data_IF_883779731841
#
_entry.id   IF_883779731841
#
_cell.length_a   1.000
_cell.length_b   1.000
_cell.length_c   1.000
_cell.angle_alpha   90.00
_cell.angle_beta   90.00
_cell.angle_gamma   90.00
#
_symmetry.space_group_name_H-M   'P 1'
#
loop_
_entity.id
_entity.type
_entity.pdbx_description
1 polymer ?
#
# COMPACT_ATOMS: atom_id res chain seq x y z
N UNK A 1 38.44 73.13 11.73
CA UNK A 1 38.21 72.68 11.06
C UNK A 1 37.81 71.41 10.91
N UNK A 2 36.25 70.73 10.75
CA UNK A 2 36.09 69.42 10.99
C UNK A 2 35.46 68.65 12.31
N UNK A 3 34.04 69.45 13.20
CA UNK A 3 32.78 68.84 13.96
C UNK A 3 31.80 68.90 13.76
N UNK A 4 31.51 69.77 12.94
CA UNK A 4 30.19 69.55 11.92
C UNK A 4 29.93 68.61 10.65
N UNK A 5 31.31 68.18 10.12
CA UNK A 5 30.72 67.40 9.20
C UNK A 5 31.12 66.06 9.57
N UNK A 6 31.91 65.66 10.74
CA UNK A 6 31.26 64.46 11.54
C UNK A 6 30.18 63.57 11.67
N UNK A 7 29.31 64.31 12.46
CA UNK A 7 27.92 63.93 12.55
C UNK A 7 26.97 63.88 11.26
N UNK A 8 27.10 64.87 10.55
CA UNK A 8 26.63 64.47 9.11
C UNK A 8 27.29 63.38 8.27
N UNK A 9 28.58 63.06 8.01
CA UNK A 9 29.21 61.89 7.49
C UNK A 9 28.95 60.41 8.27
N UNK A 10 28.81 60.26 9.81
CA UNK A 10 28.24 59.61 10.25
C UNK A 10 26.76 59.18 10.28
N UNK A 11 25.92 60.25 10.49
CA UNK A 11 24.34 60.05 10.47
C UNK A 11 24.19 59.65 8.81
N UNK A 12 24.98 60.01 7.73
CA UNK A 12 24.93 59.39 6.29
C UNK A 12 25.07 57.90 6.36
N UNK A 13 26.36 57.70 7.00
CA UNK A 13 26.71 56.40 7.12
C UNK A 13 25.91 55.33 7.57
N UNK A 14 25.15 56.10 8.95
CA UNK A 14 24.06 55.29 9.46
C UNK A 14 22.91 55.24 8.54
N UNK A 15 22.77 56.17 8.16
CA UNK A 15 21.21 55.90 7.51
C UNK A 15 21.63 54.59 6.08
N UNK A 16 22.28 54.57 5.56
CA UNK A 16 23.24 53.94 4.42
C UNK A 16 23.09 52.60 4.53
N UNK A 17 23.62 52.32 5.92
CA UNK A 17 23.68 51.19 6.52
C UNK A 17 21.98 50.58 7.03
N UNK A 18 21.26 51.20 7.82
CA UNK A 18 20.06 51.38 8.14
C UNK A 18 19.15 50.71 6.69
N UNK A 19 19.31 51.41 5.41
CA UNK A 19 18.49 51.42 4.52
C UNK A 19 19.42 49.63 3.77
N UNK A 20 20.17 49.70 3.79
CA UNK A 20 20.73 48.35 2.78
C UNK A 20 20.10 47.02 3.89
N UNK A 21 20.43 46.99 5.36
CA UNK A 21 20.04 46.00 6.28
C UNK A 21 18.36 45.99 5.99
N UNK A 22 17.16 46.94 5.58
CA UNK A 22 16.17 46.59 5.05
C UNK A 22 15.66 45.81 4.31
N UNK A 23 16.67 46.16 2.86
CA UNK A 23 16.65 45.52 1.60
C UNK A 23 17.07 43.64 1.68
N UNK A 24 17.73 43.94 2.63
CA UNK A 24 18.44 42.48 3.01
C UNK A 24 16.88 41.44 3.66
N UNK A 25 16.34 42.45 4.60
CA UNK A 25 15.15 42.06 5.20
C UNK A 25 14.11 41.19 4.45
N UNK A 26 13.99 41.65 3.08
CA UNK A 26 13.17 41.37 2.16
C UNK A 26 13.20 40.45 1.30
N UNK A 27 14.28 39.67 1.52
CA UNK A 27 14.84 38.50 0.32
C UNK A 27 14.68 37.73 1.57
N UNK A 28 14.16 37.18 2.75
CA UNK A 28 14.29 36.14 3.19
C UNK A 28 12.69 35.65 3.89
N UNK A 29 11.55 36.01 2.73
CA UNK A 29 10.42 35.43 3.28
C UNK A 29 9.83 34.38 2.32
N UNK A 30 10.46 33.68 1.18
CA UNK A 30 10.24 32.75 0.51
C UNK A 30 10.72 31.38 0.89
N UNK A 31 10.67 31.43 2.80
CA UNK A 31 9.98 30.07 3.18
C UNK A 31 8.72 29.16 2.42
N UNK A 32 9.12 28.68 1.56
CA UNK A 32 7.98 27.91 0.24
C UNK A 32 7.89 27.11 1.50
N UNK A 33 7.64 26.58 2.42
CA UNK A 33 7.18 25.62 3.33
C UNK A 33 6.43 24.76 2.30
N UNK A 34 7.62 23.38 1.84
CA UNK A 34 7.12 22.68 1.19
C UNK A 34 6.13 21.14 2.11
N UNK A 35 4.91 21.99 2.35
CA UNK A 35 3.94 21.26 2.92
C UNK A 35 3.60 19.46 1.90
N UNK A 36 4.30 19.12 2.62
CA UNK A 36 4.35 17.96 1.86
C UNK A 36 2.82 16.69 2.11
N UNK A 37 2.08 17.57 1.02
CA UNK A 37 0.42 17.34 0.95
C UNK A 37 0.36 15.99 0.41
N UNK A 38 1.19 15.11 0.25
CA UNK A 38 0.83 13.81 0.46
C UNK A 38 2.42 12.95 0.76
N UNK A 39 2.04 11.85 1.13
CA UNK A 39 2.21 10.87 2.08
C UNK A 39 1.93 9.95 1.45
N UNK A 40 3.63 9.03 1.30
CA UNK A 40 3.44 7.79 0.70
C UNK A 40 2.56 7.15 1.22
N UNK A 41 1.99 6.10 0.75
CA UNK A 41 1.08 4.92 1.58
C UNK A 41 0.73 3.49 0.64
N UNK A 42 1.00 2.25 1.79
CA UNK A 42 1.46 1.18 1.22
C UNK A 42 -0.31 0.39 1.72
N UNK A 43 -0.47 -0.73 1.16
CA UNK A 43 -1.03 -1.39 1.46
C UNK A 43 -1.00 -3.18 1.57
N UNK A 44 -0.76 -3.08 3.11
CA UNK A 44 -0.34 -4.81 3.29
C UNK A 44 -1.14 -5.78 3.38
N UNK A 45 -1.46 -6.72 2.55
CA UNK A 45 -1.85 -8.24 3.05
C UNK A 45 -1.48 -9.43 3.42
N UNK A 46 -2.16 -9.65 4.07
CA UNK A 46 -2.04 -11.50 4.88
C UNK A 46 -1.56 -12.51 3.53
N UNK A 47 -1.04 -13.40 3.92
CA UNK A 47 -0.68 -14.37 2.50
C UNK A 47 -2.69 -15.01 2.64
N UNK A 48 -2.68 -15.34 1.30
CA UNK A 48 -4.10 -15.48 0.20
C UNK A 48 -3.75 -17.23 -0.41
N UNK A 49 -4.80 -18.00 -0.29
CA UNK A 49 -4.87 -19.02 -1.25
C UNK A 49 -4.31 -19.15 -2.34
N UNK A 50 -3.93 -19.69 -2.75
CA UNK A 50 -3.40 -19.87 -4.20
C UNK A 50 -4.37 -20.81 -5.37
N UNK A 51 -5.27 -21.27 -4.61
CA UNK A 51 -6.61 -21.95 -5.30
C UNK A 51 -7.67 -21.97 -4.79
N UNK A 52 -8.73 -22.07 -5.53
CA UNK A 52 -9.92 -21.83 -5.04
C UNK A 52 -11.34 -22.60 -6.04
N UNK A 53 -12.13 -23.67 -5.12
CA UNK A 53 -12.92 -23.97 -6.17
C UNK A 53 -13.94 -23.33 -6.02
N UNK A 54 -14.71 -23.59 -7.30
CA UNK A 54 -16.10 -22.71 -7.41
C UNK A 54 -17.22 -22.47 -6.61
N UNK A 55 -17.70 -21.13 -5.81
CA UNK A 55 -18.36 -21.04 -4.54
C UNK A 55 -17.06 -20.78 -3.42
N UNK A 56 -16.08 -21.15 -3.57
CA UNK A 56 -15.49 -21.02 -2.49
C UNK A 56 -15.01 -19.19 -2.18
N UNK A 57 -14.62 -19.24 -0.85
CA UNK A 57 -14.36 -17.67 -0.57
C UNK A 57 -13.22 -17.49 0.01
N UNK A 58 -12.27 -17.22 -0.86
CA UNK A 58 -11.11 -16.31 -0.11
C UNK A 58 -11.02 -15.12 0.89
N UNK A 59 -11.01 -15.37 1.84
CA UNK A 59 -10.65 -13.91 3.17
C UNK A 59 -9.01 -12.93 2.76
N UNK A 60 -9.34 -11.89 2.23
CA UNK A 60 -7.81 -11.47 2.34
C UNK A 60 -8.25 -10.27 2.58
N UNK A 61 -7.18 -10.46 3.96
CA UNK A 61 -6.89 -8.95 5.42
C UNK A 61 -5.83 -8.02 4.63
N UNK A 62 -6.36 -6.75 4.81
CA UNK A 62 -5.68 -5.70 4.40
C UNK A 62 -5.38 -4.62 5.33
N UNK A 63 -4.37 -4.25 5.45
CA UNK A 63 -3.76 -2.91 6.33
C UNK A 63 -2.93 -2.02 5.55
N UNK A 64 -4.08 -1.27 5.30
CA UNK A 64 -3.24 0.23 4.77
C UNK A 64 -2.13 1.15 6.36
N UNK A 65 -1.33 1.16 5.04
CA UNK A 65 0.35 1.98 6.25
C UNK A 65 0.21 2.65 5.45
N UNK A 66 0.10 4.25 7.08
CA UNK A 66 0.47 5.54 6.06
C UNK A 66 2.04 6.02 6.55
N UNK A 67 2.65 6.73 5.82
CA UNK A 67 4.37 7.33 6.25
C UNK A 67 4.17 8.03 6.80
N UNK A 68 2.74 8.76 7.43
CA UNK A 68 2.56 9.99 8.10
C UNK A 68 0.87 10.44 8.37
N UNK A 69 0.44 10.79 9.92
CA UNK A 69 -0.56 10.99 10.15
C UNK A 69 -1.66 12.75 9.49
N UNK A 70 -2.34 12.22 8.32
CA UNK A 70 -3.13 13.30 8.16
C UNK A 70 -4.53 13.17 8.24
N UNK A 71 -4.88 14.02 8.66
CA UNK A 71 -6.46 13.87 9.17
C UNK A 71 -7.56 13.74 8.05
N UNK A 72 -7.01 14.27 7.58
CA UNK A 72 -8.27 14.84 5.89
C UNK A 72 -7.68 13.94 4.28
N UNK A 73 -6.86 12.77 4.81
CA UNK A 73 -6.76 11.81 3.73
C UNK A 73 -8.21 11.05 3.44
N UNK A 74 -8.41 10.64 2.60
CA UNK A 74 -9.67 10.15 2.43
C UNK A 74 -9.17 8.76 1.46
N UNK A 75 -9.15 7.19 1.67
CA UNK A 75 -8.98 6.47 0.83
C UNK A 75 -10.22 5.44 0.22
N UNK A 76 -9.79 5.17 -1.06
CA UNK A 76 -11.43 4.63 -1.57
C UNK A 76 -10.94 3.04 -2.48
N UNK A 77 -11.58 2.27 -2.20
CA UNK A 77 -11.08 1.28 -3.23
C UNK A 77 -11.95 1.34 -4.15
N UNK A 78 -11.37 0.20 -5.35
CA UNK A 78 -12.16 -0.21 -6.63
C UNK A 78 -11.64 -1.53 -6.80
N UNK A 79 -12.04 -2.12 -7.75
CA UNK A 79 -11.29 -3.39 -8.22
C UNK A 79 -11.96 -3.74 -9.84
N UNK A 80 -10.88 -4.21 -10.55
CA UNK A 80 -11.81 -4.83 -11.65
C UNK A 80 -11.08 -6.55 -12.35
N UNK A 81 -11.86 -7.16 -12.66
CA UNK A 81 -11.63 -8.21 -12.92
C UNK A 81 -11.25 -8.79 -14.20
N UNK A 82 -10.21 -9.29 -14.67
CA UNK A 82 -9.44 -9.32 -15.44
C UNK A 82 -9.89 -10.53 -16.19
N UNK A 83 -9.82 -12.10 -15.80
CA UNK A 83 -9.89 -13.46 -15.82
C UNK A 83 -10.85 -14.14 -14.72
N UNK A 84 -11.79 -14.69 -15.50
CA UNK A 84 -12.52 -15.77 -14.39
C UNK A 84 -13.80 -14.90 -13.93
N UNK A 85 -14.47 -15.47 -13.33
CA UNK A 85 -15.96 -15.29 -13.06
C UNK A 85 -16.08 -14.91 -11.30
N UNK A 86 -15.80 -13.85 -10.67
CA UNK A 86 -16.48 -14.11 -9.20
C UNK A 86 -16.85 -13.14 -8.81
N UNK A 87 -16.72 -12.59 -7.32
CA UNK A 87 -17.68 -11.59 -6.63
C UNK A 87 -16.42 -11.39 -5.49
N UNK A 88 -16.53 -10.43 -4.87
CA UNK A 88 -15.56 -9.20 -4.07
C UNK A 88 -16.50 -8.75 -3.46
N UNK A 89 -16.36 -8.15 -1.83
CA UNK A 89 -16.95 -8.33 -0.77
C UNK A 89 -16.29 -7.32 0.05
N UNK A 90 -16.89 -6.36 0.72
CA UNK A 90 -15.86 -5.73 2.12
C UNK A 90 -16.82 -5.84 3.20
N UNK A 91 -15.87 -6.17 4.46
CA UNK A 91 -16.28 -6.44 5.76
C UNK A 91 -17.68 -5.96 5.98
N UNK A 92 -18.13 -4.93 5.89
CA UNK A 92 -19.32 -4.14 6.07
C UNK A 92 -20.68 -5.50 5.37
N UNK A 93 -20.14 -6.72 4.47
CA UNK A 93 -20.82 -7.57 3.20
C UNK A 93 -21.44 -6.37 1.99
N UNK A 94 -20.67 -5.17 1.60
CA UNK A 94 -20.70 -4.27 0.44
C UNK A 94 -20.29 -5.17 -0.46
N UNK A 95 -20.87 -5.49 -1.72
CA UNK A 95 -20.23 -6.10 -2.90
C UNK A 95 -20.03 -5.35 -4.00
N UNK A 96 -18.97 -5.50 -4.04
CA UNK A 96 -18.16 -4.09 -4.57
C UNK A 96 -18.69 -4.44 -6.69
N UNK A 97 -19.15 -3.74 -7.20
CA UNK A 97 -18.96 -3.41 -8.71
C UNK A 97 -17.93 -3.05 -9.01
N UNK A 98 -17.52 -3.88 -10.56
CA UNK A 98 -16.06 -3.41 -11.09
C UNK A 98 -16.47 -2.44 -11.77
N UNK A 99 -14.96 -1.66 -11.83
CA UNK A 99 -14.63 0.09 -11.66
C UNK A 99 -15.35 0.92 -10.56
N UNK A 100 -16.56 0.27 -10.14
CA UNK A 100 -17.08 1.56 -8.77
C UNK A 100 -16.28 1.77 -7.47
N UNK A 101 -15.59 2.84 -7.32
CA UNK A 101 -15.38 3.04 -5.83
C UNK A 101 -16.20 3.30 -4.55
N UNK A 102 -15.12 2.86 -3.46
CA UNK A 102 -16.13 2.52 -2.10
C UNK A 102 -15.01 3.05 -1.40
N UNK A 103 -15.95 4.09 -0.21
CA UNK A 103 -15.01 4.63 0.81
C UNK A 103 -14.58 3.10 1.80
N UNK A 104 -13.20 3.32 2.01
CA UNK A 104 -12.83 2.94 3.35
C UNK A 104 -12.91 3.27 4.19
N UNK A 105 -13.38 3.14 5.69
CA UNK A 105 -13.61 3.80 6.77
C UNK A 105 -12.49 3.64 7.93
N UNK A 106 -11.65 2.20 7.31
CA UNK A 106 -10.35 2.22 8.64
C UNK A 106 -9.37 1.18 7.54
N UNK A 107 -8.47 1.50 8.68
CA UNK A 107 -7.27 1.55 7.76
C UNK A 107 -7.08 -0.50 7.83
N UNK A 108 -7.60 -1.26 8.74
CA UNK A 108 -8.09 -2.41 8.56
C UNK A 108 -9.16 -3.00 7.80
N UNK A 109 -9.20 -3.66 6.20
CA UNK A 109 -10.45 -4.04 6.09
C UNK A 109 -10.06 -5.62 5.88
N UNK A 110 -11.15 -5.68 5.36
CA UNK A 110 -11.08 -7.59 4.84
C UNK A 110 -12.09 -7.40 3.51
N UNK A 111 -11.36 -7.97 2.55
CA UNK A 111 -12.04 -8.34 1.17
C UNK A 111 -12.62 -10.01 1.38
N UNK A 112 -13.73 -10.31 0.61
CA UNK A 112 -14.27 -11.40 0.28
C UNK A 112 -14.31 -11.82 -1.20
N UNK A 113 -13.58 -12.67 -1.17
CA UNK A 113 -14.08 -12.83 -2.72
C UNK A 113 -14.24 -14.27 -3.30
N UNK A 114 -15.33 -14.73 -3.58
CA UNK A 114 -15.90 -15.45 -3.83
C UNK A 114 -16.29 -16.05 -5.05
N UNK A 115 -15.30 -16.84 -5.50
CA UNK A 115 -15.04 -17.39 -7.03
C UNK A 115 -16.73 -18.16 -7.35
N UNK A 116 -16.97 -17.74 -8.82
CA UNK A 116 -17.77 -17.69 -9.57
C UNK A 116 -17.32 -19.25 -10.93
N UNK A 117 -16.18 -19.01 -11.05
CA UNK A 117 -16.11 -20.36 -12.30
C UNK A 117 -15.42 -21.51 -11.86
N UNK A 118 -14.81 -22.45 -12.27
CA UNK A 118 -13.90 -23.59 -12.86
C UNK A 118 -12.86 -23.52 -13.47
N UNK A 119 -12.59 -22.07 -13.81
CA UNK A 119 -11.35 -21.38 -14.55
C UNK A 119 -10.25 -20.74 -13.82
N UNK A 120 -9.04 -20.50 -13.84
CA UNK A 120 -8.24 -19.44 -13.37
C UNK A 120 -8.46 -18.23 -13.55
N UNK A 121 -8.85 -17.42 -12.28
CA UNK A 121 -9.08 -16.24 -11.80
C UNK A 121 -7.76 -15.26 -11.93
N UNK A 122 -7.84 -13.80 -12.30
CA UNK A 122 -7.28 -13.06 -11.80
C UNK A 122 -8.04 -11.46 -11.83
N UNK A 123 -7.89 -10.53 -10.39
CA UNK A 123 -8.14 -9.50 -10.42
C UNK A 123 -7.42 -8.57 -9.93
N UNK A 124 -7.60 -7.21 -10.15
CA UNK A 124 -7.06 -5.87 -9.25
C UNK A 124 -7.72 -5.32 -8.15
N UNK A 125 -7.47 -5.11 -7.47
CA UNK A 125 -7.96 -4.24 -6.48
C UNK A 125 -7.59 -2.95 -6.05
N UNK A 126 -7.45 -1.82 -6.54
CA UNK A 126 -6.60 -0.53 -6.51
C UNK A 126 -7.28 0.21 -4.85
N UNK A 127 -6.61 0.50 -4.38
CA UNK A 127 -6.36 1.59 -3.29
C UNK A 127 -6.37 3.19 -3.70
N UNK A 128 -6.95 3.91 -3.48
CA UNK A 128 -6.97 5.27 -4.00
C UNK A 128 -7.31 6.36 -3.08
N UNK A 129 -6.17 7.40 -2.90
CA UNK A 129 -6.13 8.18 -1.62
C UNK A 129 -6.92 9.48 -2.74
N UNK A 130 -7.19 10.65 -1.56
CA UNK A 130 -7.88 11.73 -2.32
C UNK A 130 -6.84 13.02 -3.10
N UNK A 131 -5.63 12.52 -2.84
CA UNK A 131 -4.49 13.21 -3.75
C UNK A 131 -3.76 13.06 -5.00
N UNK A 132 -4.31 11.76 -5.29
CA UNK A 132 -4.09 10.83 -6.77
C UNK A 132 -2.77 9.85 -6.42
N UNK A 133 -2.54 9.72 -5.44
CA UNK A 133 -1.85 8.46 -5.36
C UNK A 133 -2.65 6.84 -4.93
N UNK A 134 -2.06 5.98 -5.37
CA UNK A 134 -2.64 4.86 -6.19
C UNK A 134 -1.58 3.29 -5.15
N UNK A 135 -2.29 2.18 -4.38
CA UNK A 135 -1.75 0.98 -4.46
C UNK A 135 -2.42 0.26 -4.90
N UNK A 136 -1.78 -1.04 -5.93
CA UNK A 136 -2.47 -2.19 -6.73
C UNK A 136 -2.31 -3.21 -6.27
N UNK A 137 -3.41 -4.13 -6.12
CA UNK A 137 -3.12 -5.63 -5.37
C UNK A 137 -3.54 -6.42 -6.44
N UNK A 138 -2.24 -7.03 -6.90
CA UNK A 138 -2.71 -8.15 -8.10
C UNK A 138 -3.53 -9.13 -7.46
N UNK A 139 -4.51 -10.12 -7.47
CA UNK A 139 -4.86 -11.77 -6.92
C UNK A 139 -5.17 -12.35 -8.08
N UNK A 140 -4.06 -13.59 -7.64
CA UNK A 140 -4.00 -14.71 -9.11
C UNK A 140 -4.73 -16.20 -8.93
N UNK A 141 -5.81 -16.11 -8.47
CA UNK A 141 -6.52 -17.94 -8.07
C UNK A 141 -6.58 -18.72 -9.05
N UNK A 142 -6.39 -19.89 -8.79
CA UNK A 142 -6.30 -21.92 -9.58
C UNK A 142 -7.16 -21.89 -9.17
N UNK A 143 -8.04 -22.78 -10.44
CA UNK A 143 -8.70 -23.62 -10.44
C UNK A 143 -8.83 -24.47 -9.04
N UNK A 144 -9.12 -25.28 -7.51
CA UNK A 144 -9.77 -26.27 -7.30
C UNK A 144 -10.15 -27.45 -7.91
N UNK A 145 -9.86 -28.29 -8.61
CA UNK A 145 -10.48 -29.05 -9.26
C UNK A 145 -10.97 -30.37 -8.54
N UNK A 146 -10.37 -30.47 -6.92
CA UNK A 146 -10.41 -31.38 -5.88
C UNK A 146 -9.54 -33.18 -6.18
N UNK A 147 -8.90 -32.67 -7.13
CA UNK A 147 -7.78 -33.93 -7.40
C UNK A 147 -6.79 -33.93 -6.72
N UNK A 148 -6.86 -34.12 -5.55
CA UNK A 148 -5.74 -33.98 -4.51
C UNK A 148 -5.66 -36.05 -4.47
N UNK A 149 -5.67 -36.27 -5.59
CA UNK A 149 -4.96 -37.92 -6.25
C UNK A 149 -3.61 -38.21 -5.70
N UNK A 150 -3.27 -38.73 -4.30
CA UNK A 150 -1.89 -39.65 -4.09
C UNK A 150 -0.90 -39.53 -4.63
N UNK A 151 0.17 -38.63 -4.19
CA UNK A 151 1.57 -38.60 -4.57
C UNK A 151 1.98 -38.26 -2.77
N UNK A 152 1.89 -39.59 -2.17
CA UNK A 152 2.50 -40.14 -1.21
C UNK A 152 3.76 -40.86 -1.38
N UNK A 153 4.79 -40.26 -1.35
CA UNK A 153 6.37 -40.72 -2.27
C UNK A 153 6.36 -41.33 -0.85
N UNK A 154 5.67 -42.45 -1.06
CA UNK A 154 6.70 -43.18 0.41
C UNK A 154 7.44 -43.91 0.27
N UNK A 155 8.80 -43.76 0.57
CA UNK A 155 10.05 -44.27 0.34
C UNK A 155 10.60 -45.68 0.51
N UNK A 156 10.37 -46.65 -0.86
CA UNK A 156 10.42 -48.25 -0.77
C UNK A 156 11.10 -48.55 0.47
N UNK A 157 11.20 -48.73 1.27
CA UNK A 157 12.34 -49.24 2.24
C UNK A 157 12.25 -50.70 2.11
N UNK A 158 12.76 -51.43 0.64
CA UNK A 158 13.70 -53.03 0.69
C UNK A 158 14.48 -53.28 1.81
N UNK A 159 14.29 -53.52 3.45
CA UNK A 159 14.78 -53.93 3.78
C UNK A 159 15.76 -55.19 3.50
N UNK A 160 17.07 -55.58 3.67
CA UNK A 160 17.17 -57.21 2.73
C UNK A 160 16.96 -57.56 4.28
N UNK A 161 16.40 -58.88 4.25
CA UNK A 161 16.56 -59.75 5.35
C UNK A 161 17.99 -60.45 4.97
N UNK A 162 19.15 -60.25 5.70
CA UNK A 162 19.77 -61.34 5.67
C UNK A 162 21.17 -60.82 7.20
N UNK A 163 20.35 -60.29 8.08
CA UNK A 163 21.25 -59.99 8.90
C UNK A 163 20.78 -61.18 9.91
N UNK A 164 21.46 -62.36 9.47
CA UNK A 164 20.94 -63.60 10.62
C UNK A 164 22.21 -64.31 10.50
N UNK A 165 23.13 -63.93 10.71
CA UNK A 165 24.70 -64.88 10.50
C UNK A 165 25.26 -64.90 12.26
N UNK A 166 25.02 -65.60 12.86
CA UNK A 166 25.71 -66.15 13.78
C UNK A 166 26.71 -65.42 14.89
N UNK A 167 26.50 -65.25 15.95
CA UNK A 167 27.70 -64.86 17.50
C UNK A 167 27.25 -65.93 17.99
N UNK A 168 28.48 -67.22 17.86
CA UNK A 168 28.62 -68.00 18.95
C UNK A 168 30.27 -67.97 18.75
#
# INVERSE_FOLDING_TARGET
MNRLNFNMTFFKYLAVLCAGAASAALASCDNELDVQQSYEFTVETMPVPKELAKGETAEIRCELKRSGEFADALYTVRYFQYDGEGTLSLDNSLVLLPNDRYLLENEKFRLYYTSGCEESQNFVVVVEDNFGQSCELEFDFQHDSGDNASDADLPDAHYPIDSLITVN
#
